data_IF_034574482431
#
_entry.id   IF_034574482431
#
_cell.length_a   1.000
_cell.length_b   1.000
_cell.length_c   1.000
_cell.angle_alpha   90.00
_cell.angle_beta   90.00
_cell.angle_gamma   90.00
#
_symmetry.space_group_name_H-M   'P 1'
#
loop_
_entity.id
_entity.type
_entity.pdbx_description
1 polymer ?
#
# COMPACT_ATOMS: atom_id res chain seq x y z
N UNK A 1 -49.05 -34.30 -14.11
CA UNK A 1 -47.79 -33.16 -13.39
C UNK A 1 -46.41 -34.14 -13.00
N UNK A 2 -46.05 -35.06 -12.59
CA UNK A 2 -44.45 -36.48 -12.72
C UNK A 2 -43.52 -36.05 -13.84
N UNK A 3 -43.78 -34.94 -14.66
CA UNK A 3 -42.70 -35.13 -16.34
C UNK A 3 -41.78 -33.72 -15.87
N UNK A 4 -42.17 -32.74 -15.26
CA UNK A 4 -41.33 -31.34 -14.77
C UNK A 4 -40.30 -31.91 -13.42
N UNK A 5 -40.59 -33.32 -12.78
CA UNK A 5 -39.91 -33.76 -12.18
C UNK A 5 -38.80 -34.28 -12.48
N UNK A 6 -39.00 -35.16 -13.58
CA UNK A 6 -38.37 -36.50 -14.35
C UNK A 6 -37.38 -35.52 -14.81
N UNK A 7 -37.75 -34.13 -15.63
CA UNK A 7 -36.56 -33.23 -16.60
C UNK A 7 -35.44 -32.95 -15.39
N UNK A 8 -36.14 -32.08 -14.40
CA UNK A 8 -35.11 -31.22 -13.25
C UNK A 8 -34.16 -32.36 -12.93
N UNK A 9 -34.56 -33.66 -12.26
CA UNK A 9 -33.83 -35.01 -12.04
C UNK A 9 -32.80 -35.24 -12.87
N UNK A 10 -33.21 -35.53 -13.87
CA UNK A 10 -31.94 -35.61 -15.26
C UNK A 10 -31.07 -34.36 -15.45
N UNK A 11 -31.80 -33.12 -15.19
CA UNK A 11 -30.53 -32.14 -15.71
C UNK A 11 -29.67 -31.64 -14.12
N UNK A 12 -30.28 -31.79 -13.30
CA UNK A 12 -29.29 -31.71 -11.83
C UNK A 12 -28.05 -33.05 -12.10
N UNK A 13 -28.33 -34.57 -12.56
CA UNK A 13 -27.45 -35.30 -12.48
C UNK A 13 -26.71 -34.99 -13.89
N UNK A 14 -26.88 -34.31 -14.77
CA UNK A 14 -25.79 -34.09 -16.17
C UNK A 14 -25.05 -32.60 -16.07
N UNK A 15 -25.80 -31.78 -15.01
CA UNK A 15 -25.47 -30.14 -14.98
C UNK A 15 -24.46 -30.33 -13.15
N UNK A 16 -25.66 -29.98 -12.92
CA UNK A 16 -25.37 -29.73 -11.18
C UNK A 16 -24.45 -30.45 -10.52
N UNK A 17 -24.72 -32.04 -10.66
CA UNK A 17 -23.51 -32.48 -10.09
C UNK A 17 -22.15 -32.90 -10.49
N UNK A 18 -22.22 -32.49 -11.94
CA UNK A 18 -20.76 -32.25 -12.51
C UNK A 18 -19.81 -31.63 -11.75
N UNK A 19 -18.75 -32.44 -11.23
CA UNK A 19 -17.63 -31.59 -10.55
C UNK A 19 -16.54 -30.47 -10.99
N UNK A 20 -17.22 -30.28 -11.96
CA UNK A 20 -16.62 -28.64 -13.08
C UNK A 20 -17.91 -27.82 -12.52
N UNK A 21 -18.82 -27.92 -12.46
CA UNK A 21 -20.21 -27.36 -12.40
C UNK A 21 -19.87 -27.06 -10.51
N UNK A 22 -19.68 -28.18 -9.95
CA UNK A 22 -19.47 -27.85 -8.00
C UNK A 22 -18.53 -26.90 -8.21
N UNK A 23 -17.11 -26.79 -8.84
CA UNK A 23 -15.58 -26.30 -8.84
C UNK A 23 -16.14 -24.93 -8.77
N UNK A 24 -16.66 -24.97 -10.16
CA UNK A 24 -16.82 -23.37 -11.10
C UNK A 24 -17.98 -22.46 -9.89
N UNK A 25 -18.88 -23.00 -9.67
CA UNK A 25 -19.96 -22.36 -8.47
C UNK A 25 -19.45 -21.52 -7.35
N UNK A 26 -18.38 -22.41 -6.61
CA UNK A 26 -17.73 -21.94 -5.54
C UNK A 26 -16.41 -21.21 -6.06
N UNK A 27 -15.61 -21.29 -6.90
CA UNK A 27 -14.29 -20.64 -7.30
C UNK A 27 -14.66 -19.56 -8.08
N UNK A 28 -15.63 -19.21 -9.11
CA UNK A 28 -16.05 -17.21 -9.68
C UNK A 28 -16.56 -16.79 -8.83
N UNK A 29 -16.90 -16.75 -7.37
CA UNK A 29 -17.08 -16.15 -6.16
C UNK A 29 -15.89 -15.75 -5.22
N UNK A 30 -15.21 -16.89 -5.24
CA UNK A 30 -14.02 -16.73 -4.63
C UNK A 30 -12.97 -16.09 -5.68
N UNK A 31 -12.93 -15.76 -6.69
CA UNK A 31 -12.47 -15.34 -7.66
C UNK A 31 -12.72 -13.32 -7.64
N UNK A 32 -13.81 -13.30 -7.57
CA UNK A 32 -14.76 -11.97 -7.79
C UNK A 32 -14.02 -11.27 -6.62
N UNK A 33 -14.36 -12.01 -5.42
CA UNK A 33 -14.07 -11.81 -4.17
C UNK A 33 -12.29 -11.23 -3.74
N UNK A 34 -11.49 -12.34 -4.53
CA UNK A 34 -10.13 -11.99 -4.41
C UNK A 34 -9.74 -10.45 -5.50
N UNK A 35 -10.40 -10.73 -6.25
CA UNK A 35 -10.14 -8.86 -7.24
C UNK A 35 -10.07 -7.97 -6.66
N UNK A 36 -11.22 -7.84 -5.80
CA UNK A 36 -11.57 -6.54 -4.76
C UNK A 36 -10.57 -6.66 -3.60
N UNK A 37 -10.20 -8.07 -3.01
CA UNK A 37 -9.66 -8.26 -1.62
C UNK A 37 -8.16 -8.16 -2.09
N UNK A 38 -7.53 -8.00 -3.04
CA UNK A 38 -6.14 -8.39 -3.42
C UNK A 38 -5.28 -6.65 -3.71
N UNK A 39 -5.95 -6.12 -4.08
CA UNK A 39 -5.71 -5.11 -4.25
C UNK A 39 -6.29 -4.02 -3.04
N UNK A 40 -7.04 -3.99 -2.53
CA UNK A 40 -7.25 -3.25 -0.90
C UNK A 40 -6.54 -4.11 -0.23
N UNK A 41 -6.32 -5.19 -0.35
CA UNK A 41 -5.03 -5.66 1.67
C UNK A 41 -3.77 -4.89 0.64
N UNK A 42 -3.34 -5.17 -0.63
CA UNK A 42 -1.87 -4.43 -0.99
C UNK A 42 -1.50 -2.84 -0.67
N UNK A 43 -3.21 -2.11 -0.88
CA UNK A 43 -3.41 -0.91 -0.62
C UNK A 43 -2.99 -0.13 0.96
N UNK A 44 -3.13 -1.10 1.71
CA UNK A 44 -2.53 -1.37 3.34
C UNK A 44 -1.57 -1.50 3.27
N UNK A 45 -0.29 -2.03 2.55
CA UNK A 45 0.88 -2.06 2.84
C UNK A 45 1.72 -0.84 3.09
N UNK A 46 1.62 -0.30 2.61
CA UNK A 46 2.22 1.28 1.74
C UNK A 46 2.23 2.72 3.18
N UNK A 47 1.51 2.23 4.13
CA UNK A 47 1.03 3.02 4.94
C UNK A 47 1.91 3.21 6.16
N UNK A 48 3.48 3.07 5.45
CA UNK A 48 4.32 3.34 6.71
C UNK A 48 4.61 4.68 6.87
N UNK A 49 5.16 5.14 8.00
CA UNK A 49 5.33 6.80 8.42
C UNK A 49 6.60 7.43 7.48
N UNK A 50 6.27 8.17 6.83
CA UNK A 50 7.61 8.53 6.01
C UNK A 50 8.53 9.43 6.68
N UNK A 51 10.06 9.39 7.08
CA UNK A 51 10.42 10.26 8.16
C UNK A 51 11.16 10.51 7.03
N UNK A 52 11.33 12.18 7.20
CA UNK A 52 11.98 13.10 5.88
C UNK A 52 13.02 14.23 6.92
N UNK A 53 14.07 13.55 6.69
CA UNK A 53 15.44 13.83 7.37
C UNK A 53 15.51 15.69 7.12
N UNK A 54 15.37 16.50 7.90
CA UNK A 54 15.98 18.26 7.21
C UNK A 54 17.27 18.84 7.95
N UNK A 55 18.32 18.62 7.01
CA UNK A 55 19.06 19.39 7.32
C UNK A 55 18.85 21.20 7.02
N UNK A 56 18.59 22.21 7.65
CA UNK A 56 18.55 23.59 7.04
C UNK A 56 19.35 24.02 8.01
N UNK A 57 20.51 24.87 6.90
CA UNK A 57 21.98 25.98 7.39
C UNK A 57 21.06 26.78 7.77
N UNK A 58 19.85 27.76 6.90
CA UNK A 58 19.87 28.85 6.86
C UNK A 58 19.05 29.46 7.99
N UNK A 59 18.41 28.41 8.60
CA UNK A 59 17.40 28.39 10.31
C UNK A 59 16.04 29.44 9.57
N UNK A 60 15.68 29.52 8.39
CA UNK A 60 14.67 29.99 8.06
C UNK A 60 13.20 29.40 8.02
N UNK A 61 13.99 27.90 8.39
CA UNK A 61 12.51 26.87 7.78
C UNK A 61 12.47 26.43 9.03
N UNK A 62 13.10 26.36 10.30
CA UNK A 62 13.12 26.10 12.10
C UNK A 62 11.17 25.42 12.60
N UNK A 63 10.69 26.13 11.83
CA UNK A 63 9.44 25.77 12.65
C UNK A 63 7.89 25.69 11.39
N UNK A 64 9.15 25.71 9.92
CA UNK A 64 7.75 25.73 8.80
C UNK A 64 7.23 24.30 8.92
N UNK A 65 7.82 23.05 9.04
CA UNK A 65 8.14 21.66 8.96
C UNK A 65 6.83 21.05 9.59
N UNK A 66 6.12 21.11 9.76
CA UNK A 66 4.78 20.45 10.56
C UNK A 66 4.37 18.95 10.14
N UNK A 67 4.90 17.56 10.75
CA UNK A 67 4.15 16.52 9.94
C UNK A 67 2.70 16.35 10.30
N UNK A 68 2.31 15.24 9.48
CA UNK A 68 1.25 14.84 9.83
C UNK A 68 1.53 13.12 9.93
N UNK A 69 0.14 12.46 10.51
CA UNK A 69 0.39 10.83 10.67
C UNK A 69 0.91 9.64 9.53
N UNK A 70 1.25 10.40 8.04
CA UNK A 70 2.13 9.51 7.00
C UNK A 70 3.59 10.09 7.13
N UNK A 71 3.67 11.36 7.60
CA UNK A 71 4.89 12.06 7.37
C UNK A 71 5.62 13.34 7.77
N UNK A 72 6.53 12.64 8.95
CA UNK A 72 7.00 13.35 9.90
C UNK A 72 8.65 13.68 9.84
N UNK A 73 8.86 14.67 10.14
CA UNK A 73 10.26 15.76 10.09
C UNK A 73 11.00 15.68 10.99
N UNK A 74 12.66 15.27 11.07
CA UNK A 74 13.35 14.80 11.91
C UNK A 74 14.35 16.08 11.40
N UNK A 75 15.08 16.59 12.60
CA UNK A 75 16.32 17.36 12.37
C UNK A 75 17.51 16.20 11.97
N UNK A 76 18.14 17.13 11.18
CA UNK A 76 19.78 15.96 10.32
C UNK A 76 20.38 16.77 11.36
N UNK A 77 21.78 16.08 11.86
CA UNK A 77 22.96 16.63 12.38
C UNK A 77 24.05 16.43 11.83
N UNK A 78 25.39 17.08 11.99
CA UNK A 78 25.66 18.15 11.54
C UNK A 78 26.42 18.32 10.41
N UNK A 79 26.44 18.04 9.50
CA UNK A 79 26.93 17.88 8.21
C UNK A 79 26.15 17.30 7.39
N UNK A 80 26.27 17.54 5.99
CA UNK A 80 25.35 17.20 4.59
C UNK A 80 25.96 15.73 4.68
N UNK A 81 27.34 15.48 4.55
CA UNK A 81 27.88 14.51 4.04
C UNK A 81 27.67 12.68 4.76
N UNK A 82 27.65 13.32 6.90
CA UNK A 82 26.87 12.46 7.71
C UNK A 82 25.52 12.35 7.81
N UNK A 83 25.11 13.47 7.34
CA UNK A 83 23.10 13.08 6.76
C UNK A 83 22.83 12.22 5.77
N UNK A 84 23.81 12.36 4.68
CA UNK A 84 23.72 11.56 3.08
C UNK A 84 23.95 10.31 3.73
N UNK A 85 24.72 9.69 4.26
CA UNK A 85 25.85 8.79 5.51
C UNK A 85 24.23 7.95 5.86
N UNK A 86 23.85 9.04 7.01
CA UNK A 86 22.79 8.56 7.73
C UNK A 86 21.13 8.45 7.46
N UNK A 87 20.96 8.87 5.97
CA UNK A 87 19.69 8.77 4.67
C UNK A 87 20.07 7.01 4.58
N UNK A 88 21.35 6.65 4.11
CA UNK A 88 21.65 5.35 3.86
C UNK A 88 21.72 4.19 4.85
N UNK A 89 22.26 4.55 5.86
CA UNK A 89 21.79 3.68 7.17
C UNK A 89 20.58 3.66 8.31
N UNK A 90 20.11 4.82 8.27
CA UNK A 90 18.92 4.77 9.02
C UNK A 90 17.51 4.61 8.70
N UNK A 91 17.44 4.20 7.20
CA UNK A 91 16.33 3.76 6.44
C UNK A 91 15.29 5.22 6.33
N UNK A 92 15.48 6.15 6.56
CA UNK A 92 15.03 7.35 6.63
C UNK A 92 14.44 7.80 5.29
N UNK A 93 12.97 8.19 4.39
CA UNK A 93 12.47 8.44 3.71
C UNK A 93 13.03 9.36 2.39
N UNK A 94 13.68 10.16 3.00
CA UNK A 94 14.02 11.46 2.43
C UNK A 94 15.13 12.71 3.37
N UNK A 95 15.78 12.83 2.35
CA UNK A 95 16.75 13.95 3.41
C UNK A 95 16.60 15.31 2.37
N UNK A 96 16.14 16.54 3.26
CA UNK A 96 15.92 17.90 2.75
C UNK A 96 16.86 18.52 3.52
N UNK A 97 17.64 19.30 2.01
CA UNK A 97 19.17 20.09 2.55
C UNK A 97 18.36 21.41 2.09
N UNK A 98 18.64 22.26 2.95
CA UNK A 98 18.40 23.59 2.79
C UNK A 98 19.20 25.14 3.17
N UNK A 99 20.42 25.09 2.13
CA UNK A 99 21.30 25.70 2.27
C UNK A 99 21.20 27.17 2.52
N UNK A 100 22.68 27.70 2.59
CA UNK A 100 22.55 29.00 3.39
C UNK A 100 22.06 30.19 2.30
N UNK A 101 21.43 30.75 1.61
CA UNK A 101 21.24 31.80 0.83
C UNK A 101 22.44 32.65 0.60
N UNK A 102 23.47 32.12 -0.56
CA UNK A 102 24.12 33.44 -1.14
C UNK A 102 24.02 35.17 -1.25
N UNK A 103 24.73 35.19 -0.46
CA UNK A 103 24.42 36.82 -1.02
C UNK A 103 25.14 37.39 -1.62
N UNK A 104 23.92 38.36 -2.77
CA UNK A 104 24.53 38.87 -3.83
C UNK A 104 25.34 39.83 -3.07
#
# INVERSE_FOLDING_TARGET
MNKIALIIKREYLTRVKKRSFMVMTFLGPILMAAIWIVPFYLSTIDTDTKVVAVLDESHLFDNAFKGDEKLKFIRALPDLEMAKQNLLEAENYALLYVPLPEAN
#
